data_IF_921742584971
#
_entry.id   IF_921742584971
#
_cell.length_a   1.000
_cell.length_b   1.000
_cell.length_c   1.000
_cell.angle_alpha   90.00
_cell.angle_beta   90.00
_cell.angle_gamma   90.00
#
_symmetry.space_group_name_H-M   'P 1'
#
loop_
_entity.id
_entity.type
_entity.pdbx_description
1 polymer ?
#
# COMPACT_ATOMS: atom_id res chain seq x y z
N UNK A 1 -58.32 -9.19 9.04
CA UNK A 1 -57.14 -9.70 9.32
C UNK A 1 -56.38 -10.79 9.77
N UNK A 2 -55.53 -11.60 9.17
CA UNK A 2 -55.07 -12.81 9.41
C UNK A 2 -54.39 -13.10 10.18
N UNK A 3 -54.64 -13.36 11.37
CA UNK A 3 -53.52 -13.27 12.69
C UNK A 3 -52.06 -14.24 12.87
N UNK A 4 -52.93 -15.30 11.85
CA UNK A 4 -51.96 -16.38 12.13
C UNK A 4 -50.93 -15.90 11.09
N UNK A 5 -51.53 -15.60 10.03
CA UNK A 5 -50.49 -14.90 8.63
C UNK A 5 -49.36 -13.55 9.23
N UNK A 6 -50.06 -12.95 10.63
CA UNK A 6 -48.67 -12.53 10.96
C UNK A 6 -47.80 -12.93 12.20
N UNK A 7 -48.34 -13.76 12.40
CA UNK A 7 -47.48 -14.49 13.65
C UNK A 7 -46.69 -15.35 12.82
N UNK A 8 -47.12 -16.37 11.87
CA UNK A 8 -45.81 -17.26 10.95
C UNK A 8 -45.17 -15.68 10.07
N UNK A 9 -45.57 -14.51 9.91
CA UNK A 9 -44.32 -13.76 9.18
C UNK A 9 -43.46 -13.03 10.25
N UNK A 10 -43.40 -13.09 11.55
CA UNK A 10 -43.12 -12.77 12.52
C UNK A 10 -42.39 -14.27 13.30
N UNK A 11 -42.26 -15.19 12.99
CA UNK A 11 -41.16 -16.56 13.29
C UNK A 11 -41.08 -16.63 12.33
N UNK A 12 -41.08 -16.44 10.83
CA UNK A 12 -40.28 -17.25 10.05
C UNK A 12 -40.07 -16.22 8.91
N UNK A 13 -38.90 -14.84 9.15
CA UNK A 13 -38.22 -13.96 8.11
C UNK A 13 -37.63 -14.95 6.66
N UNK A 14 -38.03 -14.71 5.96
CA UNK A 14 -37.48 -15.68 4.63
C UNK A 14 -36.15 -14.95 4.49
N UNK A 15 -34.94 -15.73 4.57
CA UNK A 15 -33.75 -15.07 4.29
C UNK A 15 -33.82 -14.61 3.32
N UNK A 16 -33.41 -13.09 2.58
CA UNK A 16 -33.54 -12.35 1.50
C UNK A 16 -32.33 -12.52 1.22
N UNK A 17 -31.46 -12.80 0.03
CA UNK A 17 -30.59 -12.57 -0.48
C UNK A 17 -30.42 -10.65 -0.81
N UNK A 18 -28.92 -10.34 -0.28
CA UNK A 18 -28.60 -8.87 0.15
C UNK A 18 -27.88 -8.91 -1.07
N UNK A 19 -28.08 -7.53 -1.98
CA UNK A 19 -27.34 -7.14 -3.24
C UNK A 19 -25.64 -7.07 -2.20
N UNK A 20 -24.77 -7.48 -3.44
CA UNK A 20 -23.68 -7.64 -3.79
C UNK A 20 -22.81 -7.98 -4.95
N UNK A 21 -21.99 -7.03 -5.39
CA UNK A 21 -21.63 -6.98 -6.84
C UNK A 21 -20.43 -6.69 -6.96
N UNK A 22 -19.34 -6.35 -8.20
CA UNK A 22 -18.45 -5.83 -8.43
C UNK A 22 -18.86 -5.05 -9.40
N UNK A 23 -18.32 -3.82 -8.85
CA UNK A 23 -18.56 -2.69 -10.49
C UNK A 23 -17.92 -2.86 -11.60
N UNK A 24 -18.74 -2.63 -12.20
CA UNK A 24 -18.36 -2.80 -13.60
C UNK A 24 -16.98 -2.06 -14.52
N UNK A 25 -15.93 -2.42 -14.97
CA UNK A 25 -15.04 -1.39 -14.64
C UNK A 25 -15.21 -0.07 -16.14
N UNK A 26 -16.19 -0.31 -17.05
CA UNK A 26 -16.44 1.07 -17.72
C UNK A 26 -17.46 1.69 -16.60
N UNK A 27 -17.85 1.65 -15.39
CA UNK A 27 -18.62 2.01 -14.50
C UNK A 27 -18.00 2.75 -13.14
N UNK A 28 -16.36 2.98 -13.71
CA UNK A 28 -15.79 3.24 -12.63
C UNK A 28 -14.90 5.10 -13.59
N UNK A 29 -15.30 5.84 -12.95
CA UNK A 29 -15.13 7.17 -13.46
C UNK A 29 -14.01 7.59 -12.50
N UNK A 30 -12.71 7.14 -12.40
CA UNK A 30 -11.96 7.69 -11.03
C UNK A 30 -10.60 8.02 -12.08
N UNK A 31 -10.58 9.09 -11.83
CA UNK A 31 -8.79 9.19 -12.73
C UNK A 31 -8.02 8.36 -12.58
N UNK A 32 -6.95 7.56 -13.68
CA UNK A 32 -6.21 6.74 -13.84
C UNK A 32 -6.53 5.33 -13.33
N UNK A 33 -8.18 5.17 -12.95
CA UNK A 33 -8.37 4.06 -13.01
C UNK A 33 -8.31 2.70 -14.31
N UNK A 34 -7.62 1.81 -13.66
CA UNK A 34 -7.49 1.03 -14.73
C UNK A 34 -7.34 -0.59 -13.79
N UNK A 35 -8.60 -1.87 -14.30
CA UNK A 35 -8.88 -2.98 -13.15
C UNK A 35 -7.31 -3.58 -13.50
N UNK A 36 -6.54 -3.98 -12.69
CA UNK A 36 -5.64 -5.17 -13.11
C UNK A 36 -5.40 -6.62 -12.29
N UNK A 37 -5.23 -7.38 -12.60
CA UNK A 37 -5.26 -8.71 -12.01
C UNK A 37 -3.87 -9.17 -11.61
N UNK A 38 -4.31 -9.69 -10.19
CA UNK A 38 -3.01 -9.74 -9.67
C UNK A 38 -2.24 -11.12 -9.77
N UNK A 39 -0.70 -10.43 -10.69
CA UNK A 39 0.18 -11.15 -10.13
C UNK A 39 1.04 -12.14 -8.92
N UNK A 40 1.44 -13.17 -8.66
CA UNK A 40 1.61 -13.84 -7.58
C UNK A 40 3.32 -13.42 -7.35
N UNK A 41 3.74 -12.71 -6.11
CA UNK A 41 4.94 -12.04 -5.85
C UNK A 41 5.00 -11.03 -6.53
N UNK A 42 4.60 -10.41 -7.67
CA UNK A 42 4.80 -9.31 -8.26
C UNK A 42 3.97 -7.68 -7.90
N UNK A 43 3.46 -7.96 -6.98
CA UNK A 43 3.02 -6.73 -6.35
C UNK A 43 2.20 -6.81 -4.88
N UNK A 44 1.73 -5.86 -4.32
CA UNK A 44 0.66 -5.93 -2.90
C UNK A 44 -0.47 -5.42 -3.16
N UNK A 45 -1.63 -6.52 -2.64
CA UNK A 45 -2.88 -6.18 -2.47
C UNK A 45 -3.15 -5.05 -1.54
N UNK A 46 -4.17 -3.89 -1.50
CA UNK A 46 -4.81 -3.26 -0.71
C UNK A 46 -6.23 -3.70 -0.10
N UNK A 47 -6.53 -3.07 0.39
CA UNK A 47 -8.17 -3.08 0.85
C UNK A 47 -8.11 -2.17 1.48
N UNK A 48 -9.21 -1.25 0.65
CA UNK A 48 -9.83 0.16 1.31
C UNK A 48 -11.59 0.07 1.56
N UNK A 49 -11.79 0.95 2.34
CA UNK A 49 -13.23 1.51 2.54
C UNK A 49 -13.31 2.99 1.91
N UNK A 50 -13.80 2.41 0.69
CA UNK A 50 -13.83 4.07 -0.27
C UNK A 50 -15.37 4.65 0.69
N UNK A 51 -16.29 3.81 0.73
CA UNK A 51 -17.56 4.67 1.28
C UNK A 51 -18.22 3.72 2.18
N UNK A 52 -19.00 4.18 3.04
CA UNK A 52 -19.84 3.62 3.99
C UNK A 52 -20.80 4.55 4.35
N UNK A 53 -22.00 4.17 4.57
CA UNK A 53 -23.05 4.92 4.59
C UNK A 53 -24.27 4.34 5.07
N UNK A 54 -25.37 4.98 6.47
CA UNK A 54 -26.35 4.26 7.22
C UNK A 54 -27.34 5.46 6.57
N UNK A 55 -28.36 4.77 5.89
CA UNK A 55 -29.96 5.35 5.58
C UNK A 55 -30.52 6.28 6.81
N UNK A 56 -30.49 5.49 8.01
CA UNK A 56 -31.24 6.28 9.09
C UNK A 56 -29.90 6.49 10.20
N UNK A 57 -29.87 7.43 10.28
CA UNK A 57 -28.67 8.35 11.46
C UNK A 57 -29.62 7.78 12.84
N UNK A 58 -30.79 7.74 13.24
CA UNK A 58 -31.86 7.67 14.31
C UNK A 58 -32.74 7.00 13.92
N UNK A 59 -32.86 5.87 14.63
CA UNK A 59 -34.21 5.01 14.86
C UNK A 59 -34.96 5.76 16.00
N UNK A 60 -35.94 6.18 16.35
CA UNK A 60 -36.56 6.60 17.53
C UNK A 60 -35.60 7.56 18.18
N UNK A 61 -35.54 7.41 19.60
CA UNK A 61 -34.59 8.62 20.30
C UNK A 61 -32.58 8.04 20.40
N UNK A 62 -32.54 6.97 19.45
CA UNK A 62 -30.94 6.21 19.25
C UNK A 62 -30.26 6.10 18.56
N UNK A 63 -29.25 7.13 18.96
CA UNK A 63 -28.33 7.26 17.89
C UNK A 63 -27.29 6.27 17.08
N UNK A 64 -26.84 6.42 15.80
CA UNK A 64 -26.35 5.13 15.37
C UNK A 64 -25.14 5.31 14.85
N UNK A 65 -24.18 4.77 14.67
CA UNK A 65 -22.68 4.84 13.66
C UNK A 65 -22.44 4.04 13.18
N UNK A 66 -21.91 3.72 12.39
CA UNK A 66 -21.53 2.76 11.41
C UNK A 66 -20.44 1.83 11.76
N UNK A 67 -20.15 0.52 11.49
CA UNK A 67 -19.27 -0.20 11.64
C UNK A 67 -19.64 -1.05 11.45
N UNK A 68 -17.85 -1.36 10.38
CA UNK A 68 -17.34 -2.17 9.09
C UNK A 68 -16.37 -3.36 9.61
N UNK A 69 -16.81 -4.67 9.40
CA UNK A 69 -15.84 -5.66 9.76
C UNK A 69 -15.69 -6.34 8.06
N UNK A 70 -13.73 -6.29 8.37
CA UNK A 70 -13.59 -7.28 7.14
C UNK A 70 -12.57 -7.77 7.28
N UNK A 71 -13.01 -9.44 7.11
CA UNK A 71 -11.45 -10.60 7.53
C UNK A 71 -11.49 -11.25 6.25
N UNK A 72 -10.32 -11.60 6.12
CA UNK A 72 -9.80 -11.98 4.78
C UNK A 72 -8.81 -12.80 5.38
N UNK A 73 -8.71 -13.78 4.20
CA UNK A 73 -8.21 -15.38 4.76
C UNK A 73 -7.37 -15.34 3.15
N UNK A 74 -5.77 -15.73 2.99
CA UNK A 74 -4.87 -15.58 2.03
C UNK A 74 -3.37 -16.03 2.55
N UNK A 75 -2.64 -16.62 1.97
CA UNK A 75 -1.59 -16.85 1.80
C UNK A 75 -0.52 -15.59 1.90
N UNK A 76 -0.01 -16.01 3.51
CA UNK A 76 1.79 -14.35 4.29
C UNK A 76 2.07 -15.60 5.39
N UNK A 77 4.11 -15.30 4.71
CA UNK A 77 4.67 -15.96 5.17
C UNK A 77 4.90 -17.77 4.87
N UNK A 78 3.52 -18.24 3.54
CA UNK A 78 4.03 -19.03 3.78
C UNK A 78 2.93 -20.28 4.42
N UNK A 79 2.25 -19.67 5.09
CA UNK A 79 0.74 -20.15 5.83
C UNK A 79 -0.20 -19.64 5.32
N UNK A 80 -1.50 -19.82 5.91
CA UNK A 80 -2.89 -19.66 5.21
C UNK A 80 -3.41 -18.64 6.97
N UNK A 81 -3.44 -17.34 6.81
CA UNK A 81 -3.43 -16.89 7.49
C UNK A 81 -5.40 -15.96 7.51
N UNK A 82 -6.08 -16.19 8.34
CA UNK A 82 -7.41 -15.56 8.21
C UNK A 82 -7.18 -14.29 9.23
N UNK A 83 -7.62 -13.42 9.43
CA UNK A 83 -7.46 -11.70 9.46
C UNK A 83 -8.41 -10.65 9.65
N UNK A 84 -9.14 -10.28 10.99
CA UNK A 84 -9.91 -9.60 10.95
C UNK A 84 -9.34 -8.35 10.82
N UNK A 85 -9.71 -7.42 10.29
CA UNK A 85 -9.72 -5.83 9.97
C UNK A 85 -10.93 -4.95 10.26
N UNK A 86 -11.13 -3.77 10.97
CA UNK A 86 -11.77 -3.15 11.54
C UNK A 86 -11.91 -1.88 11.05
N UNK A 87 -12.84 -1.70 10.48
CA UNK A 87 -13.55 0.17 9.57
C UNK A 87 -14.05 0.94 10.98
N UNK A 88 -13.49 2.16 11.21
CA UNK A 88 -14.39 3.03 12.16
C UNK A 88 -13.70 3.43 13.17
N UNK A 89 -12.78 3.01 13.92
CA UNK A 89 -12.55 2.91 15.32
C UNK A 89 -11.69 3.68 15.45
N UNK A 90 -10.50 4.00 14.97
CA UNK A 90 -9.62 4.54 15.60
C UNK A 90 -10.21 6.78 15.62
N UNK A 91 -10.98 6.80 14.62
CA UNK A 91 -11.59 7.93 14.72
C UNK A 91 -12.66 8.34 15.36
N UNK A 92 -13.39 7.21 15.75
CA UNK A 92 -14.47 7.02 16.12
C UNK A 92 -14.38 8.21 18.19
N UNK A 93 -13.59 7.20 18.51
CA UNK A 93 -13.09 8.09 20.21
C UNK A 93 -12.41 9.25 20.03
N UNK A 94 -11.24 9.38 18.83
CA UNK A 94 -10.80 10.71 18.68
C UNK A 94 -11.71 11.47 18.54
N UNK A 95 -12.89 11.27 17.70
CA UNK A 95 -13.86 12.76 17.43
C UNK A 95 -14.83 12.99 17.96
N UNK A 96 -15.27 11.56 18.83
CA UNK A 96 -16.72 11.62 19.38
C UNK A 96 -16.65 12.69 20.45
N UNK A 97 -15.67 13.05 21.30
CA UNK A 97 -15.75 14.03 21.58
C UNK A 97 -16.06 15.88 21.10
N UNK A 98 -16.15 15.91 19.98
CA UNK A 98 -16.64 16.70 18.99
C UNK A 98 -17.37 16.40 18.16
N UNK A 99 -17.79 15.58 17.64
CA UNK A 99 -18.99 15.13 17.18
C UNK A 99 -20.61 15.02 17.89
N UNK A 100 -20.26 14.54 18.89
CA UNK A 100 -21.55 15.01 19.84
C UNK A 100 -22.91 14.84 19.40
N UNK A 101 -22.68 13.19 18.84
CA UNK A 101 -23.62 12.52 18.23
C UNK A 101 -24.18 13.10 16.67
N UNK A 102 -23.45 13.65 15.77
CA UNK A 102 -23.41 14.36 14.55
C UNK A 102 -23.22 13.05 13.71
N UNK A 103 -23.78 12.91 12.24
CA UNK A 103 -23.34 11.81 11.41
C UNK A 103 -21.92 12.26 10.87
N UNK A 104 -21.01 11.26 10.83
CA UNK A 104 -19.66 10.90 10.52
C UNK A 104 -19.74 10.36 9.04
N UNK A 105 -19.50 10.80 7.75
CA UNK A 105 -19.29 9.54 6.95
C UNK A 105 -17.37 9.41 6.68
N UNK A 106 -17.42 7.85 6.84
CA UNK A 106 -15.96 7.60 6.51
C UNK A 106 -15.40 7.44 5.10
N UNK A 107 -14.71 7.48 4.66
CA UNK A 107 -14.32 7.89 3.49
C UNK A 107 -12.66 7.64 3.17
N UNK A 108 -12.46 6.18 2.12
CA UNK A 108 -11.27 6.64 1.94
C UNK A 108 -9.92 5.66 3.28
N UNK A 109 -10.72 4.89 3.71
CA UNK A 109 -10.35 4.42 4.66
C UNK A 109 -9.51 2.92 4.39
N UNK A 110 -8.09 2.47 4.79
CA UNK A 110 -7.25 1.45 4.20
C UNK A 110 -8.11 0.94 5.82
N UNK A 111 -8.25 -0.52 4.74
CA UNK A 111 -8.74 -1.69 5.77
C UNK A 111 -7.72 -2.74 5.89
N UNK A 112 -7.01 -3.15 4.91
CA UNK A 112 -5.76 -4.40 4.88
C UNK A 112 -4.97 -3.57 4.04
N UNK A 113 -3.46 -4.43 4.08
CA UNK A 113 -2.52 -3.68 3.56
C UNK A 113 -1.27 -2.74 3.80
N UNK A 114 -0.61 -2.55 2.77
CA UNK A 114 -0.35 -3.17 1.09
C UNK A 114 0.52 -4.60 1.99
N UNK A 115 -0.58 -5.56 1.44
CA UNK A 115 0.39 -7.16 1.73
C UNK A 115 0.98 -7.83 0.58
N UNK A 116 1.95 -8.16 0.70
CA UNK A 116 2.31 -9.13 -0.57
C UNK A 116 1.89 -10.07 -1.10
N UNK A 117 1.26 -10.25 -2.25
CA UNK A 117 0.24 -11.49 -2.73
C UNK A 117 1.54 -12.15 -3.04
N UNK A 118 0.97 -13.73 -2.24
CA UNK A 118 1.89 -14.54 -2.52
C UNK A 118 0.77 -15.72 -3.90
N UNK A 119 -0.33 -15.56 -4.53
CA UNK A 119 -0.82 -16.26 -5.04
C UNK A 119 -2.22 -17.10 -4.16
N UNK A 120 -2.57 -17.71 -5.00
CA UNK A 120 -3.68 -18.88 -4.21
C UNK A 120 -5.00 -18.07 -4.35
N UNK A 121 -6.51 -18.36 -4.09
CA UNK A 121 -7.46 -17.56 -3.73
C UNK A 121 -7.10 -16.66 -2.17
N UNK A 122 -8.26 -15.59 -2.52
CA UNK A 122 -8.07 -14.87 -2.01
C UNK A 122 -9.61 -14.21 -0.99
N UNK A 123 -9.90 -14.75 0.22
CA UNK A 123 -11.55 -14.98 0.44
C UNK A 123 -11.36 -13.31 1.28
N UNK A 124 -12.60 -12.65 1.16
CA UNK A 124 -13.10 -11.53 1.88
C UNK A 124 -14.74 -11.71 2.38
N UNK A 125 -14.43 -11.67 3.94
CA UNK A 125 -16.02 -11.17 4.63
C UNK A 125 -16.21 -10.05 3.92
N UNK A 126 -17.02 -8.95 4.33
CA UNK A 126 -17.46 -7.56 4.62
C UNK A 126 -18.59 -7.48 5.17
N UNK A 127 -18.92 -6.88 6.44
CA UNK A 127 -19.95 -6.97 7.27
C UNK A 127 -19.77 -5.36 8.20
N UNK A 128 -21.59 -5.18 7.52
CA UNK A 128 -21.88 -3.54 8.01
C UNK A 128 -22.50 -4.05 9.09
N UNK A 129 -22.32 -3.20 9.92
CA UNK A 129 -22.79 -2.98 11.29
C UNK A 129 -23.52 -1.48 11.42
N UNK A 130 -24.13 -1.69 12.54
CA UNK A 130 -25.08 -0.27 13.15
C UNK A 130 -24.74 -0.24 14.64
N UNK A 131 -24.06 0.86 15.38
CA UNK A 131 -23.88 0.56 16.66
C UNK A 131 -24.25 1.89 17.48
N UNK A 132 -25.39 1.54 18.76
CA UNK A 132 -26.18 2.66 19.41
C UNK A 132 -24.99 3.63 20.18
N UNK A 133 -25.60 4.59 19.84
CA UNK A 133 -23.71 5.70 20.35
C UNK A 133 -24.43 5.69 21.79
N UNK A 134 -25.31 6.03 22.33
CA UNK A 134 -25.53 6.32 24.09
C UNK A 134 -26.05 5.41 24.97
N UNK A 135 -25.69 4.11 24.74
CA UNK A 135 -25.01 3.01 24.98
C UNK A 135 -23.56 1.98 24.57
N UNK A 136 -22.69 3.38 23.84
CA UNK A 136 -21.63 1.89 23.34
C UNK A 136 -20.97 2.20 24.60
N UNK A 137 -21.19 0.62 24.65
CA UNK A 137 -20.46 -0.01 25.76
C UNK A 137 -18.92 0.02 25.96
N UNK A 138 -18.73 0.24 27.50
CA UNK A 138 -17.20 0.04 28.17
C UNK A 138 -16.63 -1.14 27.32
N UNK A 139 -17.11 -2.58 27.41
CA UNK A 139 -16.97 -3.27 26.19
C UNK A 139 -16.23 -3.35 24.64
N UNK A 140 -17.36 -2.54 24.39
CA UNK A 140 -16.56 -2.30 22.60
C UNK A 140 -15.56 -1.21 22.70
N UNK A 141 -15.55 -0.75 23.48
CA UNK A 141 -14.60 0.75 23.75
C UNK A 141 -12.30 -0.16 24.23
N UNK A 142 -13.21 -1.18 24.61
CA UNK A 142 -11.80 -1.98 25.53
C UNK A 142 -11.35 -2.44 24.60
N UNK A 143 -12.44 -3.46 23.25
CA UNK A 143 -12.00 -4.41 22.27
C UNK A 143 -11.39 -3.60 21.60
N UNK A 144 -11.61 -2.40 21.17
CA UNK A 144 -11.47 -0.85 20.03
C UNK A 144 -10.03 -0.17 20.53
N UNK A 145 -9.71 -0.30 21.75
CA UNK A 145 -8.40 0.15 22.23
C UNK A 145 -7.51 -1.29 22.04
N UNK A 146 -7.64 -2.24 22.01
CA UNK A 146 -6.99 -3.63 21.88
C UNK A 146 -6.77 -3.85 20.28
N UNK A 147 -7.51 -3.33 19.63
CA UNK A 147 -7.47 -3.50 18.16
C UNK A 147 -6.79 -2.11 17.56
N UNK A 148 -6.81 -0.84 17.92
CA UNK A 148 -6.31 0.32 17.56
C UNK A 148 -4.55 0.25 17.77
N UNK A 149 -4.36 -0.48 19.10
CA UNK A 149 -2.98 -0.41 18.74
C UNK A 149 -1.90 -1.38 18.32
N UNK A 150 -2.58 -2.39 17.33
CA UNK A 150 -2.55 -3.45 16.28
C UNK A 150 -2.38 -2.44 14.93
N UNK A 151 -2.90 -2.11 14.48
CA UNK A 151 -3.15 -1.83 12.92
C UNK A 151 -2.09 -0.50 12.89
N UNK A 152 -1.52 0.34 13.52
CA UNK A 152 -0.87 1.56 13.08
C UNK A 152 0.28 1.23 12.40
N UNK A 153 0.55 -0.06 12.26
CA UNK A 153 2.39 -0.02 11.33
C UNK A 153 2.57 -1.02 10.04
N UNK A 154 1.57 -1.01 9.18
CA UNK A 154 1.64 -1.70 8.16
C UNK A 154 2.32 -2.75 8.31
N UNK A 155 2.59 -2.98 8.89
CA UNK A 155 3.26 -5.20 9.37
C UNK A 155 2.60 -5.86 10.22
N UNK A 156 2.53 -7.11 9.09
CA UNK A 156 1.10 -8.09 8.88
C UNK A 156 2.19 -8.62 10.15
N UNK A 157 3.20 -9.25 9.73
CA UNK A 157 3.87 -10.17 10.97
C UNK A 157 4.08 -9.89 12.06
N UNK A 158 3.73 -8.37 12.99
CA UNK A 158 3.19 -7.94 14.20
C UNK A 158 1.50 -8.16 14.23
N UNK A 159 0.77 -8.16 13.50
CA UNK A 159 -0.47 -8.46 13.63
C UNK A 159 -0.73 -9.72 14.00
N UNK A 160 -0.21 -10.68 12.90
CA UNK A 160 -0.75 -11.58 13.14
C UNK A 160 -0.58 -12.77 14.68
N UNK A 161 0.60 -11.74 15.64
CA UNK A 161 0.69 -12.93 16.94
C UNK A 161 -0.57 -12.17 17.96
N UNK A 162 -1.63 -11.37 16.97
CA UNK A 162 -2.74 -10.69 18.13
C UNK A 162 -4.07 -10.99 17.66
N UNK A 163 -4.15 -11.56 16.18
CA UNK A 163 -5.40 -12.22 15.01
C UNK A 163 -6.29 -13.04 16.15
N UNK A 164 -5.55 -13.82 17.06
CA UNK A 164 -6.47 -15.01 17.74
C UNK A 164 -7.07 -14.25 19.02
N UNK A 165 -6.25 -13.73 19.95
CA UNK A 165 -7.13 -12.85 20.60
C UNK A 165 -8.37 -11.82 20.22
N UNK A 166 -7.91 -11.62 19.09
CA UNK A 166 -9.21 -10.17 18.59
C UNK A 166 -10.07 -11.06 17.66
N UNK A 167 -9.81 -12.54 17.53
CA UNK A 167 -11.37 -13.20 16.90
C UNK A 167 -12.28 -13.47 18.10
N UNK A 168 -11.59 -14.00 19.30
CA UNK A 168 -12.69 -13.75 20.54
C UNK A 168 -13.14 -12.79 20.75
N UNK A 169 -12.82 -11.41 20.86
CA UNK A 169 -13.17 -10.60 21.30
C UNK A 169 -14.50 -9.76 20.22
N UNK A 170 -14.11 -10.34 18.91
CA UNK A 170 -15.24 -10.41 17.79
C UNK A 170 -16.24 -10.91 18.05
N UNK A 171 -16.26 -12.29 18.28
CA UNK A 171 -17.04 -13.07 19.03
C UNK A 171 -18.17 -12.19 20.06
N UNK A 172 -17.33 -12.24 21.07
CA UNK A 172 -18.18 -11.00 22.54
C UNK A 172 -18.79 -9.66 21.93
N UNK A 173 -18.77 -9.08 21.37
CA UNK A 173 -18.42 -7.70 20.37
C UNK A 173 -19.96 -8.27 19.63
N UNK A 174 -19.75 -9.08 18.56
CA UNK A 174 -21.37 -9.12 18.26
C UNK A 174 -22.38 -9.64 18.42
N UNK A 175 -21.93 -10.67 19.98
CA UNK A 175 -22.95 -10.88 21.05
C UNK A 175 -23.87 -9.91 21.35
N UNK A 176 -23.72 -8.65 21.22
CA UNK A 176 -23.72 -7.57 21.70
C UNK A 176 -25.02 -6.73 21.43
N UNK A 177 -25.95 -6.41 22.17
CA UNK A 177 -27.34 -5.84 21.53
C UNK A 177 -27.43 -4.33 20.99
N UNK A 178 -25.85 -3.99 21.28
CA UNK A 178 -25.82 -2.42 20.63
C UNK A 178 -25.40 -2.40 19.61
N UNK A 179 -24.86 -3.70 19.28
CA UNK A 179 -24.28 -3.80 17.93
C UNK A 179 -25.19 -4.55 17.24
N UNK A 180 -25.78 -4.33 15.98
CA UNK A 180 -26.47 -4.51 14.99
C UNK A 180 -26.18 -4.72 13.79
N UNK A 181 -26.43 -5.94 13.18
CA UNK A 181 -26.00 -6.40 12.19
C UNK A 181 -27.42 -6.23 10.72
N UNK A 182 -26.23 -5.55 9.58
CA UNK A 182 -26.89 -4.83 8.13
C UNK A 182 -27.22 -5.87 7.42
N UNK A 183 -25.66 -6.27 6.90
CA UNK A 183 -25.33 -7.29 6.06
C UNK A 183 -24.23 -7.68 5.93
N UNK A 184 -23.66 -8.69 5.08
CA UNK A 184 -22.29 -9.28 5.04
C UNK A 184 -22.47 -10.81 4.17
N UNK A 185 -21.29 -10.50 3.44
CA UNK A 185 -20.73 -11.40 2.45
C UNK A 185 -19.59 -11.80 2.54
N UNK A 186 -19.59 -13.17 2.25
CA UNK A 186 -18.08 -13.72 2.11
C UNK A 186 -18.33 -14.32 0.74
N UNK A 187 -17.02 -13.70 -0.03
CA UNK A 187 -16.41 -14.02 -1.56
C UNK A 187 -15.08 -14.76 -1.43
N UNK A 188 -14.47 -15.64 -2.38
CA UNK A 188 -13.51 -15.86 -2.53
C UNK A 188 -12.99 -15.84 -3.96
N UNK A 189 -12.21 -14.74 -4.38
CA UNK A 189 -11.63 -14.06 -5.50
C UNK A 189 -10.42 -15.44 -5.69
N UNK A 190 -10.52 -15.84 -6.88
CA UNK A 190 -9.41 -16.78 -7.34
C UNK A 190 -8.29 -16.64 -8.28
N UNK A 191 -7.02 -17.11 -8.36
CA UNK A 191 -5.85 -16.75 -9.25
C UNK A 191 -5.82 -16.75 -10.55
N UNK A 192 -7.30 -17.29 -10.92
CA UNK A 192 -7.21 -18.03 -12.16
C UNK A 192 -7.64 -16.57 -13.31
N UNK A 193 -6.86 -16.29 -14.51
CA UNK A 193 -7.10 -15.42 -15.15
C UNK A 193 -8.26 -15.73 -16.47
N UNK A 194 -9.59 -14.61 -15.95
CA UNK A 194 -10.33 -14.58 -17.01
C UNK A 194 -11.77 -15.15 -16.31
N UNK A 195 -11.27 -15.82 -15.09
CA UNK A 195 -12.06 -16.07 -14.34
C UNK A 195 -13.26 -14.83 -14.03
N UNK A 196 -15.04 -15.16 -13.77
CA UNK A 196 -15.59 -14.14 -13.28
C UNK A 196 -15.50 -13.48 -11.75
N UNK A 197 -14.99 -14.36 -11.11
CA UNK A 197 -14.28 -14.09 -9.52
C UNK A 197 -12.97 -14.34 -9.78
N UNK A 198 -12.09 -13.70 -10.65
CA UNK A 198 -10.67 -12.96 -10.66
C UNK A 198 -10.43 -12.36 -9.34
N UNK A 199 -9.16 -12.62 -8.87
CA UNK A 199 -8.55 -11.76 -8.20
C UNK A 199 -8.07 -10.56 -8.46
N UNK A 200 -8.83 -9.51 -8.86
CA UNK A 200 -8.06 -8.25 -9.55
C UNK A 200 -9.03 -7.21 -8.77
N UNK A 201 -8.00 -6.08 -9.08
CA UNK A 201 -8.32 -4.64 -8.80
C UNK A 201 -10.27 -4.17 -8.97
N UNK A 202 -10.16 -3.32 -8.71
CA UNK A 202 -12.09 -3.23 -8.33
C UNK A 202 -13.03 -2.76 -7.43
N UNK A 203 -14.01 -2.11 -7.56
CA UNK A 203 -14.63 -1.87 -6.81
C UNK A 203 -16.07 -2.76 -5.95
N UNK A 204 -16.39 -2.98 -5.26
CA UNK A 204 -17.32 -4.27 -4.57
C UNK A 204 -17.90 -3.61 -3.84
N UNK A 205 -19.56 -3.65 -4.12
CA UNK A 205 -20.26 -3.10 -3.65
C UNK A 205 -21.38 -4.05 -3.02
N UNK A 206 -21.91 -3.67 -1.31
CA UNK A 206 -22.68 -4.67 -0.27
C UNK A 206 -23.85 -3.62 -0.53
N UNK A 207 -24.90 -3.88 -0.83
CA UNK A 207 -26.30 -3.11 -0.15
C UNK A 207 -27.12 -3.79 0.67
N UNK A 208 -27.68 -3.24 1.56
CA UNK A 208 -28.91 -4.00 2.41
C UNK A 208 -29.83 -3.43 1.99
N UNK A 209 -30.00 -4.19 0.64
CA UNK A 209 -31.46 -4.46 0.03
C UNK A 209 -31.83 -5.62 -0.38
N UNK A 210 -32.29 -6.12 -1.08
CA UNK A 210 -33.15 -7.36 -1.79
C UNK A 210 -32.38 -6.85 -3.13
N UNK A 211 -31.62 -8.36 -3.72
CA UNK A 211 -30.72 -8.45 -5.04
C UNK A 211 -31.52 -8.01 -6.37
N UNK A 212 -32.76 -8.09 -6.26
CA UNK A 212 -33.73 -7.48 -7.75
C UNK A 212 -34.06 -6.34 -7.36
N UNK A 213 -33.47 -5.19 -6.20
CA UNK A 213 -33.87 -4.41 -6.07
C UNK A 213 -32.57 -2.99 -6.94
N UNK A 214 -31.53 -3.54 -7.24
CA UNK A 214 -31.03 -2.79 -7.69
C UNK A 214 -30.33 -3.46 -8.79
N UNK A 215 -30.14 -2.65 -10.07
CA UNK A 215 -29.47 -3.39 -11.43
C UNK A 215 -28.15 -3.21 -11.35
N UNK A 216 -27.20 -4.01 -11.31
CA UNK A 216 -25.67 -3.40 -11.64
C UNK A 216 -25.57 -2.35 -12.48
N UNK A 217 -26.00 -2.77 -13.64
CA UNK A 217 -25.21 -1.62 -14.63
C UNK A 217 -26.19 0.07 -14.41
N UNK A 218 -26.94 0.35 -13.51
CA UNK A 218 -27.20 1.43 -12.91
C UNK A 218 -26.27 2.08 -11.92
N UNK A 219 -24.93 1.24 -11.42
CA UNK A 219 -24.73 1.59 -10.14
C UNK A 219 -23.32 2.04 -10.52
N UNK A 220 -22.35 2.86 -10.59
CA UNK A 220 -21.33 3.97 -10.78
C UNK A 220 -20.19 3.94 -10.26
N UNK A 221 -19.04 4.53 -9.72
CA UNK A 221 -18.24 4.69 -8.81
C UNK A 221 -17.73 6.34 -9.87
N UNK A 222 -17.91 7.09 -8.33
CA UNK A 222 -16.92 8.59 -8.85
C UNK A 222 -16.68 9.38 -8.11
N UNK A 223 -14.80 9.50 -8.22
CA UNK A 223 -14.33 10.19 -6.67
C UNK A 223 -14.18 9.10 -5.44
N UNK A 224 -14.18 8.10 -6.07
CA UNK A 224 -14.62 6.55 -4.60
C UNK A 224 -15.53 6.46 -3.78
N UNK A 225 -16.75 6.97 -5.06
CA UNK A 225 -18.06 7.37 -3.94
C UNK A 225 -19.05 6.47 -4.96
N UNK A 226 -19.87 5.46 -4.63
CA UNK A 226 -21.33 4.67 -5.25
C UNK A 226 -22.23 5.97 -5.70
N UNK A 227 -22.43 5.76 -6.96
CA UNK A 227 -23.24 6.38 -7.40
C UNK A 227 -24.74 5.57 -8.06
N UNK A 228 -25.60 5.74 -8.03
CA UNK A 228 -26.93 5.42 -8.80
C UNK A 228 -27.15 5.93 -10.22
N UNK A 229 -27.46 5.62 -11.24
CA UNK A 229 -28.25 6.30 -12.25
C UNK A 229 -28.14 5.03 -13.89
N UNK A 230 -29.70 5.82 -14.89
CA UNK A 230 -29.62 5.15 -16.04
C UNK A 230 -27.78 5.67 -16.60
N UNK A 231 -27.23 6.47 -16.73
CA UNK A 231 -26.19 6.63 -17.86
C UNK A 231 -25.13 7.70 -17.18
N UNK A 232 -23.96 7.86 -17.57
CA UNK A 232 -23.05 8.83 -16.68
C UNK A 232 -23.54 10.53 -16.62
N UNK A 233 -24.57 10.84 -17.33
CA UNK A 233 -24.70 12.21 -17.00
C UNK A 233 -26.32 12.49 -16.07
N UNK A 234 -26.86 11.41 -15.84
CA UNK A 234 -28.00 10.88 -14.62
C UNK A 234 -27.78 10.73 -13.07
N UNK A 235 -26.29 10.60 -13.05
CA UNK A 235 -25.76 9.88 -11.45
C UNK A 235 -25.93 10.58 -10.48
N UNK A 236 -26.16 10.20 -9.70
CA UNK A 236 -26.58 10.85 -8.16
C UNK A 236 -25.83 9.98 -6.95
N UNK A 237 -25.60 10.36 -5.65
CA UNK A 237 -25.92 9.69 -4.64
C UNK A 237 -26.27 8.25 -4.68
N UNK A 238 -26.01 6.97 -4.13
CA UNK A 238 -27.46 6.27 -3.44
C UNK A 238 -27.47 6.79 -2.25
N UNK A 239 -28.94 6.88 -1.94
CA UNK A 239 -29.10 7.06 -0.39
C UNK A 239 -30.27 6.32 0.06
N UNK A 240 -30.83 5.38 -0.47
CA UNK A 240 -31.95 4.45 -0.06
C UNK A 240 -31.74 3.72 0.90
N UNK A 241 -30.53 3.20 1.09
CA UNK A 241 -30.32 1.91 1.44
C UNK A 241 -28.61 1.92 2.19
N UNK A 242 -28.83 1.35 3.54
CA UNK A 242 -27.27 0.76 4.15
C UNK A 242 -26.40 0.07 2.93
N UNK A 243 -25.24 0.71 2.87
CA UNK A 243 -24.35 0.46 2.29
C UNK A 243 -22.69 0.39 2.70
N UNK A 244 -21.73 -0.39 2.04
CA UNK A 244 -20.15 -0.06 2.17
C UNK A 244 -19.58 -0.18 0.43
N UNK A 245 -19.07 0.25 0.24
CA UNK A 245 -17.94 0.51 -0.81
C UNK A 245 -16.10 -0.18 -0.98
N UNK A 246 -16.12 -1.28 -0.89
CA UNK A 246 -14.73 -1.82 -0.72
C UNK A 246 -13.93 -1.53 -2.02
N UNK A 247 -12.80 -0.68 -2.17
CA UNK A 247 -11.74 -0.99 -3.47
C UNK A 247 -10.69 -2.14 -2.99
N UNK A 248 -10.23 -2.76 -3.99
CA UNK A 248 -9.19 -3.71 -4.24
C UNK A 248 -8.17 -3.18 -5.16
N UNK A 249 -7.15 -3.05 -4.50
CA UNK A 249 -5.53 -1.63 -5.45
C UNK A 249 -4.73 -3.05 -5.42
N UNK A 250 -4.26 -2.70 -6.46
CA UNK A 250 -2.75 -3.30 -6.64
C UNK A 250 -1.87 -2.15 -6.57
N UNK A 251 -0.80 -2.57 -5.73
CA UNK A 251 0.49 -1.57 -5.64
C UNK A 251 1.81 -2.58 -6.05
N UNK A 252 2.54 -1.69 -6.84
CA UNK A 252 4.09 -2.33 -7.36
C UNK A 252 4.55 -1.91 -6.08
N UNK A 253 4.76 -0.99 -5.19
CA UNK A 253 5.59 -0.97 -4.59
C UNK A 253 4.70 -0.49 -3.20
N UNK A 254 5.53 -1.17 -1.91
CA UNK A 254 4.58 0.17 -0.27
C UNK A 254 5.61 1.26 -0.18
N UNK A 255 5.08 2.10 -0.25
CA UNK A 255 6.05 3.54 0.78
C UNK A 255 5.94 3.62 1.78
N UNK A 256 5.15 2.88 2.57
CA UNK A 256 5.56 3.01 3.87
C UNK A 256 6.10 1.99 4.86
N UNK A 257 6.84 1.68 3.76
CA UNK A 257 8.31 0.69 4.25
C UNK A 257 8.98 1.65 5.65
N UNK A 258 8.82 2.36 5.66
CA UNK A 258 9.53 3.40 7.21
C UNK A 258 9.13 3.09 8.21
N UNK A 259 7.70 2.28 8.15
CA UNK A 259 6.88 2.15 9.53
C UNK A 259 7.65 0.62 9.91
N UNK A 260 7.95 -0.15 9.12
CA UNK A 260 8.65 -1.07 9.28
C UNK A 260 9.97 -1.31 10.63
N UNK A 261 9.87 -2.53 11.36
CA UNK A 261 10.69 -2.63 12.15
C UNK A 261 12.07 -2.51 12.20
N UNK A 262 12.81 -2.69 10.70
CA UNK A 262 14.22 -2.63 10.60
C UNK A 262 14.52 -1.35 10.33
N UNK A 263 13.75 -0.03 9.67
CA UNK A 263 13.96 1.37 9.96
C UNK A 263 14.47 1.71 10.65
N UNK A 264 14.73 1.02 12.20
CA UNK A 264 15.32 1.41 13.40
C UNK A 264 16.89 1.01 12.88
N UNK A 265 16.92 0.34 12.48
CA UNK A 265 18.37 0.20 11.89
C UNK A 265 19.18 0.81 11.38
N UNK A 266 18.42 1.75 10.55
CA UNK A 266 18.89 2.59 9.17
C UNK A 266 18.46 4.07 10.34
N UNK A 267 17.90 4.36 11.38
CA UNK A 267 18.44 5.14 12.16
C UNK A 267 19.93 5.01 13.13
N UNK A 268 19.82 3.68 13.67
CA UNK A 268 21.32 3.22 14.21
C UNK A 268 22.65 3.79 13.39
N UNK A 269 22.95 3.25 12.33
CA UNK A 269 23.66 3.47 11.12
C UNK A 269 23.69 4.76 10.99
N UNK A 270 22.96 5.61 10.59
CA UNK A 270 23.32 7.23 10.31
C UNK A 270 23.75 7.92 11.80
N UNK A 271 23.53 7.48 13.16
CA UNK A 271 24.08 7.41 14.21
C UNK A 271 25.43 7.39 14.42
N UNK A 272 26.02 5.90 13.32
CA UNK A 272 26.98 5.56 13.79
C UNK A 272 28.28 5.88 12.70
N UNK A 273 27.52 6.51 11.43
CA UNK A 273 28.18 7.39 10.68
C UNK A 273 28.71 8.52 11.13
N UNK A 274 27.91 9.59 11.45
CA UNK A 274 28.06 10.70 12.57
C UNK A 274 28.93 10.60 13.37
N UNK A 275 29.13 9.30 14.29
CA UNK A 275 29.94 9.38 15.31
C UNK A 275 31.47 9.02 14.58
N UNK A 276 31.41 8.77 13.12
CA UNK A 276 32.77 7.92 12.95
C UNK A 276 33.36 6.59 13.00
N UNK A 277 32.21 6.17 13.20
CA UNK A 277 32.47 4.67 13.80
C UNK A 277 31.46 3.73 12.29
N UNK A 278 32.25 4.28 10.99
CA UNK A 278 32.41 3.55 10.11
C UNK A 278 31.91 1.79 10.19
N UNK A 279 33.03 1.16 10.82
CA UNK A 279 32.85 -0.06 10.64
C UNK A 279 31.51 -0.50 11.06
N UNK A 280 31.62 -0.30 12.47
CA UNK A 280 29.71 -0.08 13.14
C UNK A 280 28.45 -0.41 12.29
N UNK A 281 28.74 1.05 11.69
CA UNK A 281 27.64 1.15 10.40
C UNK A 281 27.74 0.22 9.49
N UNK A 282 28.75 -0.13 8.77
CA UNK A 282 28.29 -0.86 8.04
C UNK A 282 28.16 -2.50 8.24
N UNK A 283 28.53 -2.79 9.61
CA UNK A 283 27.71 -3.95 9.91
C UNK A 283 26.47 -4.10 10.01
N UNK A 284 26.05 -3.02 11.12
CA UNK A 284 24.66 -2.65 11.45
C UNK A 284 24.09 -2.72 9.89
N UNK A 285 24.11 -2.09 9.01
CA UNK A 285 23.74 -2.24 7.29
C UNK A 285 23.50 -3.64 6.98
N UNK A 286 24.39 -3.93 7.09
CA UNK A 286 24.37 -5.64 6.85
C UNK A 286 22.85 -6.63 7.50
N UNK A 287 23.24 -6.40 8.87
CA UNK A 287 22.03 -6.74 9.44
C UNK A 287 20.77 -5.89 8.89
N UNK A 288 20.51 -5.28 8.99
CA UNK A 288 19.42 -3.98 7.84
C UNK A 288 19.26 -5.13 6.69
N UNK A 289 20.27 -5.64 5.93
CA UNK A 289 19.57 -6.26 4.61
C UNK A 289 19.41 -7.62 4.78
N UNK A 290 19.72 -8.04 6.08
CA UNK A 290 20.01 -9.26 6.35
C UNK A 290 17.86 -9.24 6.48
N UNK A 291 17.72 -7.99 7.37
CA UNK A 291 15.96 -8.70 7.79
C UNK A 291 15.50 -7.72 6.46
N UNK A 292 15.77 -6.97 5.70
CA UNK A 292 15.10 -7.02 4.53
C UNK A 292 15.00 -8.41 3.39
N UNK A 293 16.10 -9.06 3.06
CA UNK A 293 16.19 -10.15 2.43
C UNK A 293 15.17 -11.22 2.81
N UNK A 294 14.82 -11.56 3.97
CA UNK A 294 13.88 -12.83 4.03
C UNK A 294 12.31 -12.35 4.98
N UNK A 295 12.64 -10.37 4.66
CA UNK A 295 10.90 -9.82 5.07
C UNK A 295 9.51 -10.81 4.75
N UNK A 296 8.88 -11.17 5.02
CA UNK A 296 7.74 -11.61 4.85
C UNK A 296 6.72 -10.17 4.52
N UNK A 297 6.65 -9.31 4.74
CA UNK A 297 6.27 -8.09 4.40
C UNK A 297 6.73 -7.01 3.11
N UNK A 298 7.62 -7.76 2.40
CA UNK A 298 7.99 -7.36 0.99
C UNK A 298 8.13 -8.71 0.21
N UNK A 299 7.66 -7.93 -0.69
CA UNK A 299 7.79 -8.61 -2.38
C UNK A 299 9.12 -8.81 -2.50
N UNK A 300 9.69 -10.20 -3.25
CA UNK A 300 11.07 -10.37 -3.74
C UNK A 300 11.93 -9.10 -3.85
N UNK A 301 11.13 -8.71 -5.25
CA UNK A 301 11.95 -7.64 -6.13
C UNK A 301 11.96 -6.75 -5.02
N UNK A 302 10.37 -5.97 -4.23
CA UNK A 302 10.58 -5.22 -3.51
C UNK A 302 11.94 -5.26 -2.52
N UNK A 303 12.50 -6.02 -2.24
CA UNK A 303 13.63 -6.35 -0.79
C UNK A 303 15.05 -6.31 -1.30
N UNK A 304 15.06 -6.43 -2.60
CA UNK A 304 16.14 -6.13 -3.33
C UNK A 304 16.44 -4.67 -3.91
N UNK A 305 15.48 -4.10 -3.95
CA UNK A 305 15.30 -2.52 -4.44
C UNK A 305 15.30 -1.98 -3.35
N UNK A 306 14.94 -2.22 -2.61
CA UNK A 306 15.20 -1.84 -0.86
C UNK A 306 16.56 -1.81 -0.41
N UNK A 307 16.78 -2.91 -0.32
CA UNK A 307 18.58 -3.23 0.06
C UNK A 307 19.58 -2.02 -0.83
N UNK A 308 19.24 -1.82 -2.25
CA UNK A 308 19.93 -0.90 -3.40
C UNK A 308 19.23 0.31 -2.71
N UNK A 309 18.82 1.03 -2.79
CA UNK A 309 17.86 2.48 -1.60
C UNK A 309 19.04 2.75 -0.48
N UNK A 310 18.56 1.40 0.65
CA UNK A 310 20.23 1.97 1.72
C UNK A 310 21.39 1.43 1.08
N UNK A 311 21.60 1.10 0.43
CA UNK A 311 22.96 0.84 -0.26
C UNK A 311 23.70 2.43 -0.28
N UNK A 312 22.71 2.80 -1.40
CA UNK A 312 23.62 4.03 -1.90
C UNK A 312 23.45 5.16 -1.08
N UNK A 313 22.12 5.10 -0.32
CA UNK A 313 22.11 6.03 0.94
C UNK A 313 22.82 5.95 1.91
N UNK A 314 23.96 4.84 2.02
CA UNK A 314 24.62 4.69 3.64
C UNK A 314 25.79 5.50 2.72
N UNK A 315 26.32 5.17 1.31
CA UNK A 315 27.38 5.48 0.70
C UNK A 315 27.31 7.09 0.61
N UNK A 316 26.34 8.08 0.44
CA UNK A 316 25.94 9.26 0.32
C UNK A 316 25.94 9.49 1.51
N UNK A 317 25.90 9.13 2.61
CA UNK A 317 25.83 9.38 4.31
C UNK A 317 27.29 9.87 4.96
N UNK A 318 28.15 8.55 4.26
CA UNK A 318 29.37 8.72 4.20
C UNK A 318 30.16 9.68 4.09
N UNK A 319 29.98 9.90 2.77
CA UNK A 319 30.58 10.86 1.91
C UNK A 319 30.24 12.15 2.36
N UNK A 320 28.59 12.45 3.09
CA UNK A 320 28.53 14.17 3.48
C UNK A 320 29.24 13.96 4.90
N UNK A 321 29.41 12.90 5.53
CA UNK A 321 30.38 12.93 6.80
C UNK A 321 31.80 13.11 6.56
N UNK A 322 32.44 12.77 5.67
CA UNK A 322 34.10 12.91 5.26
C UNK A 322 33.88 14.70 4.74
N UNK A 323 32.81 14.98 3.68
CA UNK A 323 32.74 16.73 3.50
C UNK A 323 33.10 17.34 4.47
N UNK A 324 32.11 17.06 6.06
CA UNK A 324 31.64 17.75 6.99
C UNK A 324 33.02 17.99 7.68
N UNK A 325 33.44 16.46 8.01
CA UNK A 325 35.01 16.11 8.77
C UNK A 325 36.02 16.55 8.61
N UNK A 326 36.00 16.92 6.96
CA UNK A 326 37.10 17.45 6.30
C UNK A 326 36.90 18.83 6.48
N UNK A 327 36.28 19.76 6.47
CA UNK A 327 35.71 20.98 6.42
C UNK A 327 36.78 21.67 7.62
N UNK A 328 37.78 22.17 7.51
CA UNK A 328 38.61 23.13 8.03
C UNK A 328 37.21 24.51 7.94
N UNK A 329 37.37 25.23 8.81
CA UNK A 329 37.06 26.85 8.57
C UNK A 329 37.87 27.27 8.30
N UNK A 330 38.20 27.61 7.45
CA UNK A 330 39.57 28.47 6.90
C UNK A 330 38.43 30.03 7.55
N UNK A 331 39.26 30.52 8.55
CA UNK A 331 39.72 32.11 8.60
C UNK A 331 39.93 32.74 7.22
N UNK A 332 39.14 33.79 7.33
CA UNK A 332 39.10 34.74 6.33
C UNK A 332 40.17 35.15 5.46
N UNK A 333 40.76 34.63 3.99
CA UNK A 333 41.56 34.91 3.50
C UNK A 333 41.08 34.95 2.13
N UNK A 334 40.76 35.77 1.27
CA UNK A 334 41.21 35.93 -0.16
C UNK A 334 41.24 34.93 -1.34
N UNK A 335 40.30 34.77 -2.25
CA UNK A 335 40.56 34.10 -3.53
C UNK A 335 41.73 33.97 -4.01
N UNK A 336 42.20 32.82 -4.06
CA UNK A 336 43.56 32.30 -5.50
C UNK A 336 42.17 30.88 -5.98
N UNK A 337 42.02 31.31 -7.26
CA UNK A 337 41.91 29.86 -8.26
C UNK A 337 42.89 29.49 -8.32
N UNK A 338 42.95 28.08 -7.93
CA UNK A 338 43.90 27.13 -8.83
C UNK A 338 43.07 25.93 -8.39
N UNK A 339 43.08 25.24 -9.57
CA UNK A 339 43.24 23.39 -9.98
C UNK A 339 42.01 22.72 -9.62
N UNK A 340 40.86 22.80 -10.01
CA UNK A 340 40.41 21.89 -9.64
C UNK A 340 40.06 20.31 -10.45
N UNK A 341 40.70 19.21 -10.02
CA UNK A 341 40.99 18.07 -10.41
C UNK A 341 39.86 17.53 -10.77
N UNK A 342 39.62 17.20 -11.99
CA UNK A 342 38.15 16.83 -13.13
C UNK A 342 37.35 15.87 -12.47
N UNK A 343 36.24 16.40 -12.23
CA UNK A 343 34.80 15.68 -11.78
C UNK A 343 34.51 15.94 -12.85
N UNK A 344 34.21 14.45 -13.65
CA UNK A 344 33.54 13.75 -14.85
C UNK A 344 31.98 14.56 -14.19
N UNK A 345 31.35 15.00 -15.36
CA UNK A 345 29.89 15.34 -15.23
C UNK A 345 29.45 13.11 -15.59
N UNK A 346 28.02 13.13 -15.07
CA UNK A 346 27.78 11.77 -14.80
C UNK A 346 27.36 11.68 -16.64
N UNK A 347 27.17 12.04 -17.29
CA UNK A 347 27.33 11.65 -19.24
C UNK A 347 28.70 11.41 -19.02
N UNK A 348 29.29 11.91 -18.89
CA UNK A 348 30.92 11.89 -19.31
C UNK A 348 31.89 10.93 -18.32
N UNK A 349 30.92 10.46 -17.22
CA UNK A 349 31.35 9.19 -16.81
C UNK A 349 30.85 8.15 -17.44
N UNK A 350 29.60 7.85 -17.75
CA UNK A 350 29.07 6.78 -18.20
C UNK A 350 29.35 6.56 -20.17
N UNK A 351 29.79 7.66 -20.54
CA UNK A 351 30.45 7.77 -21.95
C UNK A 351 32.17 7.09 -21.75
N UNK A 352 32.57 7.30 -20.86
CA UNK A 352 33.74 6.72 -20.11
C UNK A 352 34.19 5.06 -19.99
N UNK A 353 32.85 5.18 -19.04
CA UNK A 353 32.25 3.69 -18.97
C UNK A 353 31.93 3.08 -19.98
N UNK A 354 31.66 3.17 -20.89
CA UNK A 354 31.19 2.40 -22.08
C UNK A 354 32.39 2.66 -22.88
N UNK A 355 33.30 2.89 -23.06
CA UNK A 355 34.33 3.62 -23.28
C UNK A 355 35.01 1.91 -22.97
N UNK A 356 35.65 1.97 -21.95
CA UNK A 356 36.25 1.22 -20.95
C UNK A 356 35.46 -0.48 -21.25
N UNK A 357 34.32 -0.63 -20.74
CA UNK A 357 33.75 -2.06 -21.26
C UNK A 357 33.83 -2.29 -22.98
N UNK A 358 34.16 -1.56 -23.77
CA UNK A 358 34.67 -1.66 -25.14
C UNK A 358 35.75 -2.33 -25.22
N UNK A 359 36.69 -1.29 -24.18
CA UNK A 359 38.17 -1.88 -24.57
C UNK A 359 37.93 -3.06 -23.75
N UNK A 360 37.48 -3.49 -22.60
CA UNK A 360 37.31 -4.74 -22.31
C UNK A 360 36.59 -5.84 -22.88
N UNK A 361 36.15 -5.55 -23.80
CA UNK A 361 35.55 -6.74 -25.01
C UNK A 361 33.74 -6.82 -24.43
N UNK A 362 33.32 -6.24 -24.09
CA UNK A 362 32.02 -6.19 -23.32
C UNK A 362 30.90 -6.62 -24.96
N UNK A 363 29.98 -7.16 -24.69
CA UNK A 363 29.19 -7.46 -25.56
C UNK A 363 28.32 -6.26 -26.59
N UNK A 364 28.51 -6.11 -27.69
CA UNK A 364 27.91 -4.69 -28.87
C UNK A 364 26.33 -3.83 -27.59
N UNK A 365 25.35 -4.79 -27.13
CA UNK A 365 24.57 -4.42 -26.67
C UNK A 365 24.67 -3.65 -25.14
N UNK A 366 25.79 -4.40 -24.80
CA UNK A 366 25.95 -3.40 -23.33
C UNK A 366 26.43 -2.37 -23.76
N UNK A 367 27.27 -1.75 -24.61
CA UNK A 367 27.70 -0.66 -24.72
C UNK A 367 26.82 0.57 -24.98
N UNK A 368 25.85 0.33 -26.19
CA UNK A 368 24.46 0.63 -26.63
C UNK A 368 23.87 1.12 -25.46
N UNK A 369 23.67 0.36 -24.77
CA UNK A 369 22.66 0.26 -23.46
C UNK A 369 23.07 1.29 -22.74
N UNK A 370 24.64 1.64 -22.60
CA UNK A 370 25.52 2.65 -21.58
C UNK A 370 25.15 3.82 -22.43
N UNK A 371 25.32 3.96 -23.85
CA UNK A 371 25.63 5.46 -24.57
C UNK A 371 24.06 5.90 -24.58
N UNK A 372 22.79 4.69 -24.99
CA UNK A 372 21.33 4.93 -24.64
C UNK A 372 21.17 5.58 -23.13
N UNK A 373 21.51 5.48 -22.26
CA UNK A 373 21.73 5.79 -21.22
C UNK A 373 22.16 7.35 -20.91
N UNK A 374 23.40 7.82 -21.51
CA UNK A 374 24.23 8.78 -21.53
C UNK A 374 23.11 9.89 -22.52
N UNK A 375 22.69 9.47 -23.36
CA UNK A 375 21.46 10.22 -24.42
C UNK A 375 20.47 11.19 -23.93
N UNK A 376 20.07 9.65 -22.93
CA UNK A 376 18.59 9.95 -22.17
C UNK A 376 18.74 10.75 -21.39
N UNK A 377 20.09 10.53 -20.28
CA UNK A 377 20.49 11.02 -18.48
C UNK A 377 19.12 11.81 -18.30
N UNK A 378 19.22 12.97 -19.17
CA UNK A 378 18.52 14.50 -18.39
C UNK A 378 16.96 13.85 -18.88
N UNK A 379 16.34 12.79 -19.22
CA UNK A 379 14.82 12.55 -19.32
C UNK A 379 14.56 11.37 -17.98
N UNK A 380 15.54 11.20 -16.99
CA UNK A 380 15.58 10.20 -15.99
C UNK A 380 15.26 11.19 -15.25
N UNK A 381 13.77 10.92 -14.15
CA UNK A 381 13.36 12.21 -12.96
C UNK A 381 14.19 12.25 -11.95
N UNK A 382 13.72 13.06 -11.50
CA UNK A 382 15.31 13.27 -10.29
C UNK A 382 16.23 13.33 -10.28
N UNK A 383 16.94 13.25 -10.99
CA UNK A 383 18.53 12.94 -11.52
C UNK A 383 18.67 14.48 -11.69
N UNK A 384 18.76 15.52 -12.28
CA UNK A 384 18.81 16.92 -12.30
C UNK A 384 19.13 17.65 -11.30
N UNK A 385 18.61 17.68 -10.04
CA UNK A 385 17.87 18.62 -8.81
C UNK A 385 18.13 17.45 -7.58
N UNK A 386 19.55 17.52 -6.92
CA UNK A 386 19.65 16.42 -5.93
C UNK A 386 19.97 17.41 -5.16
N UNK A 387 18.68 18.36 -3.94
CA UNK A 387 18.96 18.70 -3.29
C UNK A 387 20.29 17.90 -2.11
N UNK A 388 20.88 18.71 -0.92
CA UNK A 388 21.45 18.36 -0.03
C UNK A 388 21.05 17.28 1.22
N UNK A 389 19.56 17.49 1.13
CA UNK A 389 18.66 16.39 1.99
C UNK A 389 18.19 15.13 1.20
N UNK A 390 18.34 15.15 -0.07
CA UNK A 390 17.89 14.20 -1.09
C UNK A 390 17.98 12.64 -0.52
N UNK A 391 16.85 12.40 -0.91
CA UNK A 391 17.16 10.28 0.10
C UNK A 391 16.38 9.58 -1.56
N UNK A 392 17.20 8.98 -1.53
CA UNK A 392 16.14 7.73 -2.48
C UNK A 392 15.51 6.81 -1.89
N UNK A 393 14.69 6.97 -2.64
CA UNK A 393 13.49 6.07 -1.56
C UNK A 393 13.45 4.91 -3.04
N UNK A 394 12.52 3.77 -2.44
CA UNK A 394 11.96 2.60 -3.64
C UNK A 394 11.32 3.56 -5.06
N UNK A 395 9.84 4.32 -4.30
CA UNK A 395 9.38 4.90 -5.30
C UNK A 395 10.17 5.78 -6.22
N UNK A 396 11.40 6.63 -6.08
CA UNK A 396 11.97 7.53 -6.85
C UNK A 396 13.18 6.23 -7.70
N UNK A 397 13.23 5.58 -7.48
CA UNK A 397 14.37 4.44 -8.17
C UNK A 397 13.15 3.56 -8.93
N UNK A 398 11.52 3.71 -8.57
CA UNK A 398 10.94 2.31 -9.55
C UNK A 398 11.04 3.56 -10.60
N UNK A 399 10.83 5.36 -10.23
CA UNK A 399 10.58 5.66 -11.99
C UNK A 399 11.68 5.77 -12.30
N UNK A 400 12.51 5.69 -11.54
CA UNK A 400 13.93 6.06 -12.41
C UNK A 400 14.60 4.45 -13.13
N UNK A 401 14.06 3.60 -12.93
CA UNK A 401 13.77 2.20 -13.50
C UNK A 401 13.03 2.22 -14.78
N UNK A 402 11.96 2.68 -14.51
CA UNK A 402 10.79 2.88 -15.35
C UNK A 402 11.01 3.67 -16.62
N UNK A 403 11.68 5.19 -16.30
CA UNK A 403 12.17 5.79 -16.99
C UNK A 403 13.11 4.83 -17.91
N UNK A 404 14.32 4.54 -17.75
CA UNK A 404 14.97 3.98 -18.15
C UNK A 404 14.78 2.37 -19.28
N UNK A 405 13.51 1.78 -18.52
CA UNK A 405 12.93 0.82 -19.19
C UNK A 405 12.34 1.67 -20.97
N UNK A 406 12.13 2.76 -20.45
CA UNK A 406 11.21 3.38 -21.70
C UNK A 406 12.11 4.25 -22.76
N UNK A 407 13.27 4.06 -22.73
CA UNK A 407 14.19 4.49 -23.73
C UNK A 407 15.02 3.00 -24.54
N UNK A 408 14.48 2.02 -24.39
CA UNK A 408 15.09 1.31 -25.15
C UNK A 408 14.43 0.12 -26.06
N UNK A 409 14.31 0.25 -27.69
CA UNK A 409 13.86 -1.04 -28.09
C UNK A 409 14.94 -1.88 -28.40
N UNK A 410 16.12 -2.07 -27.88
CA UNK A 410 17.26 -3.01 -27.85
C UNK A 410 17.37 -4.22 -27.10
N UNK A 411 17.46 -5.45 -27.51
CA UNK A 411 17.44 -6.66 -26.50
C UNK A 411 18.00 -6.37 -25.55
N UNK A 412 17.75 -6.41 -24.74
CA UNK A 412 17.78 -5.60 -23.46
C UNK A 412 19.17 -6.91 -22.76
N UNK A 413 20.39 -5.88 -22.77
CA UNK A 413 21.92 -6.22 -22.11
C UNK A 413 21.42 -7.14 -20.80
N UNK A 414 21.73 -8.28 -20.50
CA UNK A 414 21.89 -8.47 -18.97
C UNK A 414 22.38 -8.21 -18.37
N UNK A 415 21.56 -7.98 -17.22
CA UNK A 415 21.57 -6.71 -16.37
C UNK A 415 22.66 -7.02 -15.35
N UNK A 416 23.49 -8.78 -15.68
CA UNK A 416 24.98 -8.88 -14.69
C UNK A 416 25.80 -8.24 -16.15
N UNK A 417 25.75 -7.73 -17.08
CA UNK A 417 26.70 -7.96 -18.28
C UNK A 417 27.08 -6.60 -17.90
N UNK A 418 26.07 -5.83 -17.72
CA UNK A 418 26.26 -4.27 -17.60
C UNK A 418 26.51 -4.05 -16.09
N UNK A 419 26.47 -5.16 -15.22
CA UNK A 419 27.08 -4.08 -13.76
C UNK A 419 28.86 -4.59 -13.72
N UNK A 420 28.94 -5.73 -14.92
CA UNK A 420 30.58 -5.97 -14.99
C UNK A 420 30.91 -5.15 -15.19
N UNK A 421 30.78 -4.42 -16.28
CA UNK A 421 30.96 -3.39 -17.21
C UNK A 421 31.30 -1.84 -16.46
N UNK A 422 30.38 -1.59 -15.31
CA UNK A 422 30.58 -0.91 -14.77
C UNK A 422 31.92 -1.33 -13.45
N UNK A 423 31.24 -2.39 -13.26
CA UNK A 423 32.70 -2.44 -12.14
C UNK A 423 34.24 -2.26 -12.42
N UNK A 424 34.52 -2.82 -13.86
CA UNK A 424 35.91 -3.39 -14.31
C UNK A 424 36.16 -1.06 -15.15
N UNK A 425 35.29 -0.44 -15.01
CA UNK A 425 35.30 0.55 -15.08
C UNK A 425 35.25 1.75 -14.13
N UNK A 426 35.21 0.57 -12.98
CA UNK A 426 35.46 1.56 -11.62
C UNK A 426 36.90 1.37 -10.63
N UNK A 427 37.18 -0.09 -12.10
CA UNK A 427 38.69 -0.14 -11.34
C UNK A 427 39.91 -0.27 -12.20
N UNK A 428 39.58 0.43 -13.13
CA UNK A 428 40.73 0.92 -14.05
C UNK A 428 40.61 2.40 -13.53
N UNK A 429 42.14 2.45 -13.77
CA UNK A 429 43.02 4.00 -12.84
C UNK A 429 42.67 5.22 -14.23
N UNK A 430 41.65 6.16 -13.92
CA UNK A 430 41.50 7.07 -14.84
C UNK A 430 42.82 8.33 -15.08
#
# INVERSE_FOLDING_TARGET
>A
MDLIGFIDRVMRTRTEHKFYSRIPDNHVLDEGFSSKAFEPHKGYFQIRLSEMFLRDKREYWQGFVPLGIVISDFIYAGERQTIPFFVGNRLLKEIEQYVAGEQVQYYNTRVAGPIPYAGDNVSLFVGLFRVEVDNLAESLFGFLETVVGSFDSGVLSTYLNIARPLSRGLEDLLGMKQVQFRLGTRDVFNDRSGDSNEFREGYFVYVNCPENKIAIDNLWVQHNRLLIGEDRRSIEALREYDYCLIRIENLAARSDYSALPFQKLWEDVKTKIYQGDQANAHRILMELAQQLAISPDLTEDHRYDLIRVYKANFEKEVSLYEELHGFRPERVATVSRSGTRGVLSPRESIENTARLAQEAGFPENVIDGLLELRDNWGQIPELKERPRDFQLTSDILNRQLKAMESFGQIDRPDPKDLADAIAVASISPT
#
